data_IF_494310992511
#
_entry.id   IF_494310992511
#
_cell.length_a   1.000
_cell.length_b   1.000
_cell.length_c   1.000
_cell.angle_alpha   90.00
_cell.angle_beta   90.00
_cell.angle_gamma   90.00
#
_symmetry.space_group_name_H-M   'P 1'
#
loop_
_entity.id
_entity.type
_entity.pdbx_description
1 polymer ?
#
# COMPACT_ATOMS: atom_id res chain seq x y z
N UNK A 1 36.59 19.73 -47.96
CA UNK A 1 36.78 20.60 -46.85
C UNK A 1 35.84 21.25 -46.29
N UNK A 2 35.08 20.44 -45.63
CA UNK A 2 35.05 20.34 -44.18
C UNK A 2 35.42 21.22 -43.29
N UNK A 3 34.10 21.69 -42.26
CA UNK A 3 33.82 22.66 -41.21
C UNK A 3 33.03 23.80 -42.26
N UNK A 4 31.88 23.80 -42.09
CA UNK A 4 31.11 24.26 -40.54
C UNK A 4 29.82 24.03 -40.62
N UNK A 5 29.31 22.60 -41.11
CA UNK A 5 27.71 22.22 -40.89
C UNK A 5 27.64 21.22 -39.42
N UNK A 6 28.41 21.45 -38.38
CA UNK A 6 28.17 20.87 -37.38
C UNK A 6 28.10 21.13 -36.30
N UNK A 7 27.58 22.79 -36.10
CA UNK A 7 26.76 23.39 -34.92
C UNK A 7 25.09 23.13 -34.55
N UNK A 8 24.47 22.98 -35.79
CA UNK A 8 23.12 22.40 -35.82
C UNK A 8 22.60 21.38 -34.74
N UNK A 9 23.54 20.29 -35.04
CA UNK A 9 22.91 18.98 -35.05
C UNK A 9 23.05 18.46 -33.48
N UNK A 10 23.72 19.31 -32.34
CA UNK A 10 23.80 18.26 -31.52
C UNK A 10 22.58 18.91 -30.17
N UNK A 11 22.07 19.33 -30.61
CA UNK A 11 20.81 19.74 -29.55
C UNK A 11 19.60 19.10 -29.78
N UNK A 12 19.30 18.09 -30.11
CA UNK A 12 18.00 17.83 -30.57
C UNK A 12 18.56 16.33 -30.61
N UNK A 13 18.61 15.52 -29.13
CA UNK A 13 19.28 14.31 -28.60
C UNK A 13 18.75 13.98 -27.72
N UNK A 14 18.20 14.80 -27.03
CA UNK A 14 17.85 14.51 -24.71
C UNK A 14 16.60 14.66 -24.43
N UNK A 15 15.70 14.03 -25.33
CA UNK A 15 14.22 13.47 -24.98
C UNK A 15 14.34 12.17 -24.51
N UNK A 16 14.96 11.81 -23.63
CA UNK A 16 15.08 10.20 -22.97
C UNK A 16 13.99 10.67 -22.56
N UNK A 17 13.10 10.11 -22.94
CA UNK A 17 11.46 10.02 -22.46
C UNK A 17 12.02 9.59 -20.74
N UNK A 18 11.86 10.26 -19.73
CA UNK A 18 11.12 10.12 -18.53
C UNK A 18 10.14 9.39 -18.17
N UNK A 19 10.16 8.24 -19.20
CA UNK A 19 9.48 6.71 -18.08
C UNK A 19 10.17 6.86 -16.72
N UNK A 20 9.89 7.63 -16.08
CA UNK A 20 9.69 6.54 -14.90
C UNK A 20 8.82 5.30 -14.82
N UNK A 21 9.23 4.50 -15.09
CA UNK A 21 8.84 3.34 -15.05
C UNK A 21 8.22 3.59 -13.41
N UNK A 22 6.95 3.80 -13.07
CA UNK A 22 6.15 3.61 -11.46
C UNK A 22 5.99 2.60 -11.85
N UNK A 23 6.96 1.77 -10.90
CA UNK A 23 7.18 0.19 -10.59
C UNK A 23 5.49 -0.05 -10.19
N UNK A 24 4.76 -0.71 -11.05
CA UNK A 24 3.74 -1.47 -11.28
C UNK A 24 2.60 -1.27 -10.11
N UNK A 25 1.67 -0.13 -10.56
CA UNK A 25 0.45 0.39 -9.86
C UNK A 25 -0.31 -1.05 -10.55
N UNK A 26 -1.13 -1.71 -9.54
CA UNK A 26 -2.31 -2.49 -9.75
C UNK A 26 -3.01 -1.96 -9.02
N UNK A 27 -4.11 -2.60 -9.98
CA UNK A 27 -5.48 -2.57 -9.47
C UNK A 27 -5.85 -3.71 -8.89
N UNK A 28 -5.98 -3.30 -7.39
CA UNK A 28 -6.76 -4.38 -6.37
C UNK A 28 -7.83 -4.27 -5.59
N UNK A 29 -8.56 -5.46 -5.17
CA UNK A 29 -10.22 -5.55 -4.79
C UNK A 29 -9.96 -5.40 -3.11
N UNK A 30 -10.34 -4.74 -2.17
CA UNK A 30 -10.29 -4.47 -1.13
C UNK A 30 -11.80 -5.90 -0.63
N UNK A 31 -10.98 -6.69 -0.04
CA UNK A 31 -11.56 -8.15 0.39
C UNK A 31 -11.96 -7.48 2.32
N UNK A 32 -11.47 -7.40 2.91
CA UNK A 32 -11.46 -6.08 4.02
C UNK A 32 -10.65 -5.25 4.57
N UNK A 33 -11.54 -4.00 4.85
CA UNK A 33 -10.40 -3.04 5.99
C UNK A 33 -11.22 -2.66 7.21
N UNK A 34 -10.46 -2.66 8.13
CA UNK A 34 -10.69 -2.77 9.91
C UNK A 34 -9.89 -2.00 10.42
N UNK A 35 -10.39 -1.06 11.61
CA UNK A 35 -9.89 -0.59 12.66
C UNK A 35 -10.03 -1.78 13.64
N UNK A 36 -8.97 -2.42 14.26
CA UNK A 36 -8.27 -3.12 15.28
C UNK A 36 -7.48 -2.41 16.96
N UNK A 37 -7.88 -3.26 17.61
CA UNK A 37 -7.30 -2.44 18.76
C UNK A 37 -6.41 -4.08 19.59
N UNK A 38 -5.06 -3.81 19.90
CA UNK A 38 -4.21 -4.78 20.72
C UNK A 38 -3.94 -4.09 22.26
N UNK A 39 -4.28 -4.39 23.38
CA UNK A 39 -3.71 -4.57 24.57
C UNK A 39 -1.73 -4.51 24.46
N UNK A 40 -1.64 -3.11 25.09
CA UNK A 40 -0.10 -3.08 24.91
C UNK A 40 0.44 -2.82 26.81
N UNK A 41 0.98 -4.00 27.25
CA UNK A 41 1.48 -3.57 28.99
C UNK A 41 2.00 -1.97 28.97
N UNK A 42 1.45 -0.79 29.88
CA UNK A 42 2.93 -0.14 29.88
C UNK A 42 3.13 0.54 30.81
N UNK A 43 2.34 -0.17 32.24
CA UNK A 43 3.02 -0.41 33.40
C UNK A 43 2.85 -1.97 34.28
N UNK A 44 3.62 -1.89 35.56
CA UNK A 44 3.33 -3.07 36.54
C UNK A 44 2.65 -1.98 37.95
N UNK A 45 1.37 -2.53 38.16
CA UNK A 45 1.51 -1.76 39.91
C UNK A 45 1.18 -3.39 40.58
N UNK A 46 2.00 -3.64 41.58
CA UNK A 46 2.01 -4.88 42.81
C UNK A 46 1.51 -5.82 41.66
N UNK A 47 2.49 -6.41 40.59
CA UNK A 47 2.06 -7.30 39.64
C UNK A 47 1.23 -7.47 38.99
N UNK A 48 0.29 -6.68 39.07
CA UNK A 48 -0.97 -5.99 38.11
C UNK A 48 -0.61 -5.58 37.12
N UNK A 49 -0.75 -5.83 35.58
CA UNK A 49 -0.23 -5.43 34.50
C UNK A 49 -1.33 -3.98 34.02
N UNK A 50 -0.81 -3.01 33.86
CA UNK A 50 -1.59 -1.79 33.40
C UNK A 50 -1.98 -1.88 31.98
N UNK A 51 -2.80 -2.05 31.22
CA UNK A 51 -3.01 -1.94 29.92
C UNK A 51 -3.31 -0.70 29.26
N UNK A 52 -2.97 -0.40 27.92
CA UNK A 52 -3.28 0.48 27.00
C UNK A 52 -3.70 0.00 25.77
N UNK A 53 -5.14 0.32 25.14
CA UNK A 53 -5.36 -0.20 23.49
C UNK A 53 -4.58 0.68 22.30
N UNK A 54 -3.93 -0.02 21.85
CA UNK A 54 -2.73 0.15 20.90
C UNK A 54 -3.70 0.01 19.32
N UNK A 55 -4.54 1.27 18.90
CA UNK A 55 -4.77 1.16 17.65
C UNK A 55 -4.08 0.55 16.07
N UNK A 56 -4.54 -0.38 15.50
CA UNK A 56 -3.84 -0.50 14.34
C UNK A 56 -5.16 -1.02 13.60
N UNK A 57 -4.42 -0.74 12.09
CA UNK A 57 -5.38 -1.03 10.88
C UNK A 57 -5.09 -2.17 9.83
N UNK A 58 -6.39 -3.30 9.91
CA UNK A 58 -5.96 -4.70 9.06
C UNK A 58 -6.76 -4.03 7.82
N UNK A 59 -5.84 -4.26 6.99
CA UNK A 59 -6.59 -4.27 5.13
C UNK A 59 -6.33 -5.39 4.45
N UNK A 60 -7.08 -6.67 4.20
CA UNK A 60 -6.60 -7.34 3.12
C UNK A 60 -7.47 -7.24 1.82
N UNK A 61 -6.34 -7.24 0.56
CA UNK A 61 -6.32 -6.87 -0.67
C UNK A 61 -6.68 -8.16 -1.71
N UNK A 62 -7.42 -8.14 -2.82
CA UNK A 62 -6.98 -9.64 -3.59
C UNK A 62 -6.31 -8.77 -4.77
N UNK A 63 -5.04 -9.33 -5.21
CA UNK A 63 -4.58 -9.15 -6.77
C UNK A 63 -4.68 -10.38 -7.27
N UNK A 64 -5.15 -10.56 -8.10
CA UNK A 64 -5.14 -11.52 -9.21
C UNK A 64 -5.69 -12.74 -8.39
N UNK A 65 -4.95 -13.91 -8.40
CA UNK A 65 -4.88 -15.41 -7.62
C UNK A 65 -4.60 -14.61 -6.32
N UNK A 66 -4.38 -13.61 -5.26
CA UNK A 66 -3.89 -13.53 -3.87
C UNK A 66 -4.37 -12.97 -3.63
N UNK A 67 -5.23 -13.28 -2.27
CA UNK A 67 -4.86 -12.34 -1.02
C UNK A 67 -3.66 -12.04 -0.47
N UNK A 68 -4.07 -10.45 -0.26
CA UNK A 68 -2.21 -10.12 0.39
C UNK A 68 -3.27 -9.53 1.66
N UNK A 69 -2.92 -9.97 3.36
CA UNK A 69 -3.64 -9.58 4.39
C UNK A 69 -2.25 -8.55 4.91
N UNK A 70 -2.18 -7.17 5.45
CA UNK A 70 -1.57 -6.37 5.93
C UNK A 70 -1.89 -5.71 7.10
N UNK A 71 -0.88 -5.05 7.83
CA UNK A 71 -1.47 -4.21 8.70
C UNK A 71 -0.65 -3.04 8.82
N UNK A 72 -1.18 -1.89 9.57
CA UNK A 72 -0.75 -0.73 9.97
C UNK A 72 -1.20 0.02 11.26
N UNK A 73 0.23 0.43 11.62
CA UNK A 73 0.19 1.21 13.25
C UNK A 73 -0.11 2.79 12.78
N UNK A 74 -1.14 3.06 12.69
CA UNK A 74 -1.00 5.10 12.55
C UNK A 74 -0.15 5.56 13.90
N UNK A 75 0.47 6.89 13.36
CA UNK A 75 0.87 7.60 13.47
C UNK A 75 0.65 8.67 14.47
N UNK A 76 -0.75 8.98 14.18
CA UNK A 76 -1.49 9.77 14.87
C UNK A 76 -2.88 9.02 15.50
N UNK A 77 -3.68 9.26 17.04
CA UNK A 77 -5.05 8.86 16.93
C UNK A 77 -6.28 9.29 16.34
N UNK A 78 -5.93 10.44 15.62
CA UNK A 78 -7.07 11.06 14.46
C UNK A 78 -7.10 10.36 12.82
N UNK A 79 -5.89 9.69 12.64
CA UNK A 79 -5.61 8.77 11.81
C UNK A 79 -6.77 7.81 11.54
N UNK A 80 -7.59 8.01 10.14
CA UNK A 80 -8.23 6.75 9.80
C UNK A 80 -8.30 5.74 9.00
N UNK A 81 -8.83 4.65 8.63
CA UNK A 81 -9.02 4.06 7.03
C UNK A 81 -9.87 4.88 5.99
N UNK A 82 -9.82 5.28 5.01
CA UNK A 82 -10.59 5.65 4.15
C UNK A 82 -12.03 5.18 4.27
N UNK A 83 -12.90 6.29 3.85
CA UNK A 83 -14.27 5.77 4.20
C UNK A 83 -15.16 4.84 3.36
N UNK A 84 -14.71 5.09 2.23
CA UNK A 84 -15.11 4.12 1.03
C UNK A 84 -14.74 2.57 0.59
N UNK A 85 -13.10 2.49 1.53
CA UNK A 85 -12.09 0.86 1.23
C UNK A 85 -13.54 0.15 2.11
N UNK A 86 -14.14 -0.40 1.48
CA UNK A 86 -15.18 -1.54 1.76
C UNK A 86 -14.75 -2.56 0.95
N UNK A 87 -15.42 -3.61 1.76
CA UNK A 87 -15.54 -5.04 0.48
C UNK A 87 -16.08 -4.84 -0.71
N UNK A 88 -15.01 -5.75 -1.76
CA UNK A 88 -15.56 -5.09 -3.22
C UNK A 88 -15.00 -3.85 -3.79
N UNK A 89 -14.72 -2.85 -3.30
CA UNK A 89 -13.99 -1.72 -3.67
C UNK A 89 -12.40 -1.86 -4.52
N UNK A 90 -12.61 -0.76 -5.79
CA UNK A 90 -11.18 -1.43 -6.42
C UNK A 90 -10.46 -0.15 -5.98
N UNK A 91 -8.81 -0.62 -5.64
CA UNK A 91 -8.41 0.65 -5.06
C UNK A 91 -6.42 0.43 -6.07
N UNK A 92 -6.17 1.62 -5.85
CA UNK A 92 -4.28 1.33 -6.90
C UNK A 92 -3.50 1.28 -5.93
N UNK A 93 -2.56 0.42 -5.93
CA UNK A 93 -1.46 -0.04 -5.20
C UNK A 93 -0.48 -0.48 -5.97
N UNK A 94 0.44 -1.36 -5.10
CA UNK A 94 1.66 -1.59 -4.77
C UNK A 94 2.33 -2.90 -3.97
N UNK A 95 2.68 -3.75 -4.72
CA UNK A 95 3.67 -4.58 -3.54
C UNK A 95 4.70 -4.12 -3.80
N UNK A 96 5.97 -4.14 -2.92
CA UNK A 96 7.38 -4.11 -2.70
C UNK A 96 7.76 -4.62 -1.68
N UNK A 97 8.40 -5.68 -1.68
CA UNK A 97 9.38 -7.01 -0.65
C UNK A 97 8.02 -7.49 0.06
N UNK A 98 7.81 -6.93 1.41
CA UNK A 98 7.26 -7.05 2.93
C UNK A 98 5.89 -6.23 2.96
N UNK A 99 5.96 -5.20 2.01
CA UNK A 99 4.85 -3.91 2.23
C UNK A 99 3.86 -3.97 0.87
N UNK A 100 2.97 -3.59 1.13
CA UNK A 100 1.33 -3.13 0.52
C UNK A 100 1.40 -2.07 0.69
N UNK A 101 1.59 -0.91 -0.65
CA UNK A 101 1.19 0.37 -0.64
C UNK A 101 -0.50 0.36 -1.46
N UNK A 102 -0.92 0.92 -0.39
CA UNK A 102 -2.65 1.13 -0.91
C UNK A 102 -2.57 3.05 -1.23
N UNK A 103 -3.11 2.94 -1.96
CA UNK A 103 -3.63 4.71 -2.34
C UNK A 103 -4.75 5.15 -2.32
N UNK A 104 -4.73 6.07 -1.38
CA UNK A 104 -6.28 7.21 -0.75
C UNK A 104 -6.82 8.04 -1.75
N UNK A 105 -7.88 8.57 -1.81
CA UNK A 105 -8.17 9.34 -2.89
C UNK A 105 -7.16 10.34 -3.15
N UNK A 106 -6.93 11.44 -2.27
CA UNK A 106 -5.77 12.06 -1.97
C UNK A 106 -4.34 12.34 -2.40
N UNK A 107 -4.59 10.83 -3.38
CA UNK A 107 -3.37 10.63 -3.90
C UNK A 107 -2.24 10.07 -3.22
N UNK A 108 -2.31 10.18 -1.44
CA UNK A 108 -1.13 9.89 -0.57
C UNK A 108 -1.11 8.01 -0.47
N UNK A 109 -0.56 7.17 -0.49
CA UNK A 109 0.22 5.68 0.16
C UNK A 109 0.14 5.53 1.42
N UNK A 110 -0.66 4.59 1.87
CA UNK A 110 -0.51 4.02 3.40
C UNK A 110 0.33 3.22 2.80
N UNK A 111 1.71 2.82 3.39
CA UNK A 111 2.31 1.40 3.72
C UNK A 111 2.05 0.76 4.98
N UNK A 112 1.08 -1.02 4.07
CA UNK A 112 0.90 -1.63 5.03
C UNK A 112 1.79 -3.13 4.76
N UNK A 113 2.52 -3.51 6.11
CA UNK A 113 3.24 -4.74 6.57
C UNK A 113 2.28 -5.45 6.16
N UNK A 114 3.04 -6.60 5.21
CA UNK A 114 2.79 -7.53 4.70
C UNK A 114 2.54 -8.90 5.69
N UNK A 115 1.45 -9.31 6.70
CA UNK A 115 1.62 -10.31 7.29
C UNK A 115 1.56 -11.96 6.42
N UNK A 116 -0.08 -11.79 6.01
CA UNK A 116 0.15 -13.19 5.33
C UNK A 116 -0.29 -12.80 3.74
N UNK A 117 -0.03 -13.92 2.90
CA UNK A 117 -0.53 -13.98 1.21
C UNK A 117 -1.05 -15.58 1.30
N UNK A 118 -2.48 -15.57 0.89
CA UNK A 118 -3.00 -16.87 0.46
C UNK A 118 -3.14 -17.08 -1.03
N UNK A 119 -3.32 -17.83 -1.56
CA UNK A 119 -4.06 -18.09 -2.73
C UNK A 119 -5.45 -17.48 -2.87
N UNK A 120 -6.26 -16.87 -3.21
CA UNK A 120 -7.88 -16.41 -3.57
C UNK A 120 -8.71 -17.64 -4.04
N UNK A 121 -9.09 -18.42 -2.77
CA UNK A 121 -10.03 -19.24 -3.37
C UNK A 121 -10.70 -19.38 -4.39
N UNK A 122 -10.64 -19.85 -5.69
CA UNK A 122 -11.36 -20.17 -6.73
C UNK A 122 -12.61 -20.01 -6.98
N UNK A 123 -12.99 -19.05 -7.39
CA UNK A 123 -14.92 -19.08 -7.19
C UNK A 123 -15.30 -19.92 -8.32
N UNK A 124 -15.62 -21.25 -7.62
CA UNK A 124 -16.51 -22.33 -8.38
C UNK A 124 -17.61 -21.83 -9.18
N UNK A 125 -17.38 -21.53 -10.45
CA UNK A 125 -18.74 -21.42 -11.24
C UNK A 125 -19.67 -22.29 -11.00
N UNK A 126 -20.87 -22.09 -10.54
CA UNK A 126 -22.33 -22.89 -9.99
C UNK A 126 -23.05 -22.82 -11.96
#
# INVERSE_FOLDING_TARGET
MCRELLIALVLLGISEGAHSVESGELTMTIVSAEQKTHDRVVAWVNDTPIYQPDVYFHVAVRSGENVFEGEYEPVSQWETLPVFWKPGVEVQGRIRGHSLFLKRPNGVEIRFVILKRTAAAAKKKH
#
